data_IF_788508988382
#
_entry.id   IF_788508988382
#
_cell.length_a   1.000
_cell.length_b   1.000
_cell.length_c   1.000
_cell.angle_alpha   90.00
_cell.angle_beta   90.00
_cell.angle_gamma   90.00
#
_symmetry.space_group_name_H-M   'P 1'
#
loop_
_entity.id
_entity.type
_entity.pdbx_description
1 polymer ?
#
# COMPACT_ATOMS: atom_id res chain seq x y z
N UNK A 1 -9.11 -27.96 -15.25
CA UNK A 1 -7.76 -26.62 -14.75
C UNK A 1 -8.35 -25.72 -14.15
N UNK A 2 -8.03 -25.83 -12.65
CA UNK A 2 -8.36 -24.86 -11.59
C UNK A 2 -7.16 -23.44 -12.22
N UNK A 3 -8.11 -22.82 -12.38
CA UNK A 3 -7.31 -21.51 -12.61
C UNK A 3 -7.24 -20.56 -11.85
N UNK A 4 -6.06 -20.34 -11.25
CA UNK A 4 -5.17 -19.77 -9.95
C UNK A 4 -5.66 -18.20 -10.58
N UNK A 5 -6.70 -17.49 -9.29
CA UNK A 5 -7.31 -16.08 -10.02
C UNK A 5 -5.84 -14.60 -10.12
N UNK A 6 -6.23 -13.81 -11.20
CA UNK A 6 -5.48 -13.35 -11.75
C UNK A 6 -5.37 -11.60 -10.62
N UNK A 7 -4.26 -11.66 -10.50
CA UNK A 7 -4.03 -10.23 -9.72
C UNK A 7 -4.79 -9.05 -10.21
N UNK A 8 -5.71 -8.58 -10.03
CA UNK A 8 -6.22 -7.19 -10.68
C UNK A 8 -5.24 -5.96 -9.86
N UNK A 9 -3.89 -4.84 -10.70
CA UNK A 9 -3.89 -3.95 -10.33
C UNK A 9 -4.46 -2.74 -10.52
N UNK A 10 -4.25 -1.63 -9.50
CA UNK A 10 -5.27 -0.14 -10.02
C UNK A 10 -3.77 0.39 -10.47
N UNK A 11 -4.86 1.44 -11.54
CA UNK A 11 -3.88 2.73 -11.77
C UNK A 11 -3.31 3.75 -11.15
N UNK A 12 -3.79 3.52 -9.91
CA UNK A 12 -3.54 4.01 -8.34
C UNK A 12 -1.85 3.86 -8.09
N UNK A 13 -1.37 2.75 -8.66
CA UNK A 13 0.11 1.99 -8.19
C UNK A 13 0.76 3.03 -9.21
N UNK A 14 2.19 2.95 -8.70
CA UNK A 14 3.13 3.43 -9.36
C UNK A 14 4.16 3.91 -7.96
N UNK A 15 5.32 4.53 -8.53
CA UNK A 15 6.27 5.38 -7.98
C UNK A 15 6.00 6.43 -6.89
N UNK A 16 6.22 6.89 -5.77
CA UNK A 16 5.80 8.20 -5.21
C UNK A 16 7.19 8.58 -4.45
N UNK A 17 7.63 9.70 -4.78
CA UNK A 17 8.58 10.20 -3.93
C UNK A 17 8.28 11.70 -3.26
N UNK A 18 9.02 11.79 -1.61
CA UNK A 18 8.60 12.73 -1.05
C UNK A 18 9.93 12.99 -0.39
N UNK A 19 10.37 14.30 0.14
CA UNK A 19 11.54 14.31 1.41
C UNK A 19 12.34 14.16 0.60
N UNK A 20 13.24 13.69 -0.83
CA UNK A 20 13.77 12.60 -1.41
C UNK A 20 14.29 11.53 -0.96
N UNK A 21 12.90 10.39 -0.71
CA UNK A 21 12.66 9.41 -0.50
C UNK A 21 11.85 8.61 -1.69
N UNK A 22 11.86 7.33 -2.27
CA UNK A 22 11.24 7.20 -3.09
C UNK A 22 10.61 5.31 -2.53
N UNK A 23 9.32 5.39 -2.65
CA UNK A 23 8.57 4.28 -2.53
C UNK A 23 8.01 4.00 -3.41
N UNK A 24 7.69 2.75 -3.85
CA UNK A 24 6.91 2.29 -4.46
C UNK A 24 5.36 1.71 -4.53
N UNK A 25 4.01 2.50 -4.50
CA UNK A 25 2.76 1.99 -4.01
C UNK A 25 2.37 0.83 -4.99
N UNK A 26 1.93 -0.28 -4.57
CA UNK A 26 1.25 -1.02 -5.38
C UNK A 26 -0.05 -1.30 -4.71
N UNK A 27 -1.22 -1.24 -5.47
CA UNK A 27 -2.75 -1.13 -5.04
C UNK A 27 -3.25 -2.24 -5.97
N UNK A 28 -3.40 -3.53 -5.37
CA UNK A 28 -3.84 -4.66 -5.96
C UNK A 28 -4.98 -5.21 -5.80
N UNK A 29 -5.78 -6.84 -5.90
CA UNK A 29 -6.83 -6.93 -5.49
C UNK A 29 -6.76 -8.30 -6.51
N UNK A 30 -7.06 -9.69 -5.69
CA UNK A 30 -7.39 -10.86 -6.49
C UNK A 30 -8.86 -10.72 -7.41
N UNK A 31 -8.52 -11.26 -8.48
CA UNK A 31 -9.66 -11.15 -9.59
C UNK A 31 -11.24 -11.52 -8.79
N UNK A 32 -11.32 -12.70 -7.86
CA UNK A 32 -12.20 -13.11 -7.55
C UNK A 32 -12.86 -12.43 -5.55
N UNK A 33 -11.99 -11.79 -5.35
CA UNK A 33 -12.03 -10.46 -4.18
C UNK A 33 -12.10 -9.10 -4.69
N UNK A 34 -13.37 -8.66 -3.85
CA UNK A 34 -13.63 -7.32 -4.60
C UNK A 34 -12.78 -6.02 -3.55
N UNK A 35 -11.62 -6.59 -2.62
CA UNK A 35 -11.09 -5.81 -1.91
C UNK A 35 -10.08 -5.68 -2.05
N UNK A 36 -9.27 -4.36 -1.88
CA UNK A 36 -8.08 -3.83 -2.36
C UNK A 36 -7.13 -3.96 -0.91
N UNK A 37 -5.79 -4.44 -1.56
CA UNK A 37 -4.42 -4.18 -0.54
C UNK A 37 -4.12 -3.38 -1.45
N UNK A 38 -3.38 -2.79 0.27
CA UNK A 38 -2.26 -1.18 -0.46
C UNK A 38 -0.89 -2.24 0.46
N UNK A 39 -0.03 -2.09 -1.21
CA UNK A 39 1.53 -2.83 -0.76
C UNK A 39 2.07 -1.55 -0.60
N UNK A 40 3.52 -1.33 -0.10
CA UNK A 40 4.28 -0.39 -0.54
C UNK A 40 5.74 -0.53 -0.32
N UNK A 41 6.58 -0.79 -1.68
CA UNK A 41 7.92 -1.65 -1.65
C UNK A 41 8.89 -0.20 -1.50
N UNK A 42 9.89 -0.11 -0.67
CA UNK A 42 10.77 0.84 -0.35
C UNK A 42 11.55 0.73 -1.33
N UNK A 43 12.61 1.36 -1.34
CA UNK A 43 14.11 1.84 -2.12
C UNK A 43 15.02 0.44 -1.97
N UNK A 44 14.74 -0.31 -0.29
CA UNK A 44 15.42 -1.93 -0.08
C UNK A 44 14.97 -2.92 -0.36
N UNK A 45 13.97 -2.88 -1.14
CA UNK A 45 13.17 -3.99 -1.36
C UNK A 45 12.02 -4.51 -0.03
N UNK A 46 11.88 -3.90 0.76
CA UNK A 46 11.05 -3.75 2.31
C UNK A 46 9.50 -3.73 1.57
N UNK A 47 8.45 -4.86 1.40
CA UNK A 47 7.47 -4.38 1.13
C UNK A 47 6.50 -4.63 2.53
N UNK A 48 5.85 -3.47 2.75
CA UNK A 48 5.02 -2.85 3.39
C UNK A 48 3.29 -3.09 3.27
N UNK A 49 3.24 -4.03 3.53
CA UNK A 49 1.32 -4.73 2.96
C UNK A 49 0.67 -4.01 4.46
N UNK A 50 -0.59 -3.41 4.31
CA UNK A 50 -1.67 -3.17 5.40
C UNK A 50 -2.42 -4.78 5.36
N UNK A 51 -2.83 -4.37 7.12
CA UNK A 51 -3.84 -5.53 7.64
C UNK A 51 -5.16 -5.51 6.88
N UNK A 52 -5.60 -4.22 6.98
CA UNK A 52 -7.07 -3.85 6.14
C UNK A 52 -7.01 -4.24 4.87
N UNK A 53 -7.88 -4.91 4.14
CA UNK A 53 -8.38 -4.55 2.77
C UNK A 53 -9.22 -3.21 2.69
N UNK A 54 -9.15 -2.89 1.46
CA UNK A 54 -9.82 -1.42 0.81
C UNK A 54 -11.12 -1.46 0.27
N UNK A 55 -12.42 -1.13 0.39
CA UNK A 55 -13.03 -0.97 -0.69
C UNK A 55 -13.47 -0.53 -2.06
N UNK A 56 -12.05 0.81 -2.20
CA UNK A 56 -12.00 0.94 -3.47
C UNK A 56 -10.21 1.43 -3.40
N UNK A 57 -9.72 1.42 -4.38
CA UNK A 57 -8.03 1.41 -4.28
C UNK A 57 -8.22 3.35 -4.36
N UNK A 58 -9.00 4.13 -4.45
CA UNK A 58 -9.03 5.26 -3.63
C UNK A 58 -8.40 5.51 -2.30
N UNK A 59 -9.43 4.64 -1.39
CA UNK A 59 -9.42 4.70 -0.20
C UNK A 59 -8.01 3.89 0.69
N UNK A 60 -7.52 2.64 -0.47
CA UNK A 60 -6.18 2.39 -0.29
C UNK A 60 -5.11 3.54 -0.49
N UNK A 61 -5.16 4.42 -1.71
CA UNK A 61 -4.17 5.23 -1.73
C UNK A 61 -4.32 6.60 -0.64
N UNK A 62 -5.79 6.82 -0.18
CA UNK A 62 -5.95 7.54 0.90
C UNK A 62 -5.30 6.97 2.26
N UNK A 63 -4.84 5.69 2.81
CA UNK A 63 -4.88 5.91 3.56
C UNK A 63 -2.91 5.70 3.65
N UNK A 64 -2.78 5.18 2.61
CA UNK A 64 -0.92 5.40 2.16
C UNK A 64 -0.39 6.85 2.59
N UNK A 65 -1.31 7.96 1.60
CA UNK A 65 -1.79 9.51 1.58
C UNK A 65 -1.63 10.15 3.23
N UNK A 66 -2.59 9.31 3.75
CA UNK A 66 -2.57 9.42 5.86
C UNK A 66 -1.36 8.74 6.67
N UNK A 67 -0.92 7.36 6.49
CA UNK A 67 0.80 7.26 7.04
C UNK A 67 1.79 8.27 6.77
N UNK A 68 1.80 8.48 5.58
CA UNK A 68 2.60 9.68 4.77
C UNK A 68 2.48 11.21 5.70
N UNK A 69 1.62 11.77 5.89
CA UNK A 69 1.30 12.49 6.56
C UNK A 69 1.23 12.70 8.05
N UNK A 70 1.32 11.39 8.57
CA UNK A 70 0.99 11.45 10.01
C UNK A 70 2.88 11.02 10.45
N UNK A 71 3.55 9.83 9.88
CA UNK A 71 4.56 9.70 10.33
C UNK A 71 5.70 9.69 9.59
N UNK A 72 5.58 10.26 8.29
CA UNK A 72 6.03 10.82 7.54
C UNK A 72 6.73 9.62 6.18
N UNK A 73 7.07 9.98 5.18
CA UNK A 73 8.08 8.70 4.32
C UNK A 73 9.15 7.76 5.08
N UNK A 74 10.03 8.14 6.00
CA UNK A 74 10.85 7.54 6.56
C UNK A 74 10.43 6.56 7.47
N UNK A 75 8.57 6.39 7.63
CA UNK A 75 8.53 5.01 8.08
C UNK A 75 8.50 3.87 7.57
N UNK A 76 8.20 3.70 6.31
CA UNK A 76 8.47 2.79 4.76
C UNK A 76 10.20 2.36 4.88
N UNK A 77 10.98 3.16 5.26
CA UNK A 77 12.26 2.65 5.10
C UNK A 77 12.75 1.63 6.41
N UNK A 78 11.78 1.48 8.03
CA UNK A 78 12.00 1.18 8.97
C UNK A 78 11.93 -0.48 8.56
N UNK A 79 12.96 -0.68 9.28
CA UNK A 79 12.55 -2.79 8.87
C UNK A 79 11.75 -3.83 9.58
N UNK A 80 11.18 -3.35 10.56
CA UNK A 80 10.22 -3.96 11.42
C UNK A 80 9.11 -3.73 11.52
N UNK A 81 8.29 -3.13 10.58
CA UNK A 81 7.17 -2.17 10.80
C UNK A 81 5.71 -2.59 9.75
N UNK A 82 4.98 -4.13 10.44
CA UNK A 82 3.56 -3.89 10.52
C UNK A 82 2.92 -2.46 10.41
N UNK A 83 2.75 -1.37 9.68
CA UNK A 83 2.02 -0.48 9.81
C UNK A 83 0.36 -0.52 10.24
N UNK A 84 -0.07 -0.34 11.36
CA UNK A 84 -1.35 -0.05 12.23
C UNK A 84 -1.96 1.08 11.99
N UNK A 85 -3.19 0.80 11.14
CA UNK A 85 -4.03 2.29 11.17
C UNK A 85 -3.92 3.74 11.42
N UNK A 86 -3.57 5.13 10.79
CA UNK A 86 -3.62 6.01 11.62
C UNK A 86 -4.91 5.83 12.38
N UNK A 87 -5.41 6.08 13.57
CA UNK A 87 -6.21 6.16 14.68
C UNK A 87 -7.31 8.04 14.11
N UNK A 88 -8.20 7.59 13.53
CA UNK A 88 -9.24 8.90 13.00
C UNK A 88 -9.68 9.40 14.45
N UNK A 89 -9.05 10.54 14.64
CA UNK A 89 -9.61 11.10 16.47
C UNK A 89 -10.71 11.95 15.78
#
# INVERSE_FOLDING_TARGET
MDHDPDIITSGLSGPFTRDGETVEVQIYRIETDPQWVLEVINRNGTSIVWEDHFETAEDARAAFDATIDSEGIGTFLDTTNIVPFPTRH
#
